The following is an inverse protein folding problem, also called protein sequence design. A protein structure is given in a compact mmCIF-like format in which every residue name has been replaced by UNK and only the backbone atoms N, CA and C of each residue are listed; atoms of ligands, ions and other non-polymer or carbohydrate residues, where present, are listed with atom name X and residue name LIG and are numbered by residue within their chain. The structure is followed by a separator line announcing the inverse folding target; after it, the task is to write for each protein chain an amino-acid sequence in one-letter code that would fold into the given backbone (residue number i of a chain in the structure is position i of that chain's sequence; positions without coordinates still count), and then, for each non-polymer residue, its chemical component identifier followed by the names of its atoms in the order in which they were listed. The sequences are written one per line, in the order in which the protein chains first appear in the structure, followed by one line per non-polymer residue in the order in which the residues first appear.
data_IF_318910585376
#
_entry.id   IF_318910585376
#
_cell.length_a   1.000
_cell.length_b   1.000
_cell.length_c   1.000
_cell.angle_alpha   90.00
_cell.angle_beta   90.00
_cell.angle_gamma   90.00
#
_symmetry.space_group_name_H-M   'P 1'
#
loop_
_entity.id
_entity.type
_entity.pdbx_description
1 polymer ?
#
# COMPACT_ATOMS: atom_id res chain seq x y z
N UNK A 1 27.44 -2.27 28.55
CA UNK A 1 27.21 -3.04 27.64
C UNK A 1 25.82 -3.19 26.79
N UNK A 2 25.52 -2.67 26.36
CA UNK A 2 23.57 -2.88 25.87
C UNK A 2 23.72 -3.73 24.52
N UNK A 3 22.65 -4.41 24.89
CA UNK A 3 22.15 -5.50 23.97
C UNK A 3 21.36 -5.03 22.98
N UNK A 4 21.37 -3.52 22.35
CA UNK A 4 20.02 -2.70 21.52
C UNK A 4 19.60 -3.15 20.72
N UNK A 5 21.21 -3.90 19.81
CA UNK A 5 21.01 -3.78 18.36
C UNK A 5 19.86 -4.97 18.04
N UNK A 6 19.63 -5.89 18.86
CA UNK A 6 18.57 -6.89 18.41
C UNK A 6 17.28 -6.67 18.43
N UNK A 7 16.90 -5.72 19.35
CA UNK A 7 15.14 -5.03 19.10
C UNK A 7 14.43 -4.49 17.83
N UNK A 8 16.07 -3.07 17.87
CA UNK A 8 15.51 -2.40 16.70
C UNK A 8 15.56 -3.28 15.40
N UNK A 9 16.08 -4.17 14.76
CA UNK A 9 16.18 -5.04 13.51
C UNK A 9 14.95 -5.61 13.70
N UNK A 10 14.38 -6.38 14.45
CA UNK A 10 12.52 -6.67 14.66
C UNK A 10 11.85 -6.24 14.48
N UNK A 11 11.92 -4.38 15.36
CA UNK A 11 10.90 -3.48 14.83
C UNK A 11 11.18 -2.86 13.16
N UNK A 12 12.44 -3.00 12.65
CA UNK A 12 12.10 -2.65 11.27
C UNK A 12 11.75 -3.35 10.22
N UNK A 13 12.39 -4.85 10.69
CA UNK A 13 11.85 -6.17 10.02
C UNK A 13 9.94 -5.99 9.96
N UNK A 14 9.29 -6.37 11.20
CA UNK A 14 7.91 -5.68 11.01
C UNK A 14 7.23 -4.49 10.67
N UNK A 15 7.71 -3.35 11.25
CA UNK A 15 7.71 -2.42 9.81
C UNK A 15 7.73 -2.66 8.37
N UNK A 16 8.57 -3.12 7.89
CA UNK A 16 8.76 -3.55 6.68
C UNK A 16 7.96 -4.37 6.15
N UNK A 17 7.36 -5.03 7.35
CA UNK A 17 6.23 -6.57 6.60
C UNK A 17 5.18 -5.95 6.61
N UNK A 18 4.50 -5.21 7.42
CA UNK A 18 3.48 -4.50 7.22
C UNK A 18 3.25 -3.04 5.87
N UNK A 19 4.07 -2.51 6.09
CA UNK A 19 4.12 -1.93 4.91
C UNK A 19 4.03 -2.81 3.63
N UNK A 20 4.95 -3.80 3.40
CA UNK A 20 4.06 -4.65 2.45
C UNK A 20 3.02 -5.28 2.10
N UNK A 21 2.24 -5.35 3.31
CA UNK A 21 0.96 -6.18 3.29
C UNK A 21 0.34 -5.00 2.99
N UNK A 22 0.23 -4.18 3.75
CA UNK A 22 -0.06 -2.40 3.62
C UNK A 22 -0.49 -2.36 1.68
N UNK A 23 0.59 -2.12 0.95
CA UNK A 23 0.82 -2.15 -0.02
C UNK A 23 -0.28 -2.97 -0.90
N UNK A 24 0.09 -4.33 -1.07
CA UNK A 24 -0.82 -5.73 -1.42
C UNK A 24 -2.14 -5.36 -1.34
N UNK A 25 -2.69 -4.90 -0.16
CA UNK A 25 -4.03 -5.20 0.01
C UNK A 25 -4.29 -3.61 -0.83
N UNK A 26 -3.75 -2.76 -1.16
CA UNK A 26 -4.34 -1.29 -1.89
C UNK A 26 -4.01 -1.70 -3.21
N UNK A 27 -2.96 -2.36 -3.50
CA UNK A 27 -2.79 -3.50 -5.02
C UNK A 27 -4.17 -3.60 -5.30
N UNK A 28 -4.33 -5.23 -4.17
CA UNK A 28 -5.96 -6.11 -4.68
C UNK A 28 -7.04 -5.03 -4.96
N UNK A 29 -7.04 -3.89 -4.01
CA UNK A 29 -8.31 -2.69 -3.97
C UNK A 29 -8.60 -2.31 -5.47
N UNK A 30 -7.19 -1.47 -5.94
CA UNK A 30 -6.90 -0.73 -7.22
C UNK A 30 -7.35 -2.07 -8.22
N UNK A 31 -7.37 -3.43 -7.97
CA UNK A 31 -7.76 -4.41 -9.06
C UNK A 31 -9.01 -4.63 -9.11
N UNK A 32 -9.54 -4.67 -7.86
CA UNK A 32 -11.21 -4.95 -7.49
C UNK A 32 -12.06 -3.87 -7.94
N UNK A 33 -11.82 -2.50 -7.60
CA UNK A 33 -12.22 -1.23 -8.08
C UNK A 33 -11.98 -0.55 -9.54
N UNK A 34 -11.51 -1.50 -10.39
CA UNK A 34 -10.85 -1.36 -11.64
C UNK A 34 -11.83 -2.22 -12.81
N UNK A 35 -12.16 -3.72 -12.16
CA UNK A 35 -12.92 -4.54 -12.89
C UNK A 35 -14.53 -3.70 -12.25
N UNK A 36 -14.69 -3.49 -11.28
CA UNK A 36 -16.29 -2.47 -10.97
C UNK A 36 -16.58 -1.72 -11.71
N UNK A 37 -15.18 -1.16 -12.09
CA UNK A 37 -15.48 0.18 -12.98
C UNK A 37 -15.99 -0.12 -14.60
N UNK A 38 -15.24 -1.51 -15.15
CA UNK A 38 -15.29 -1.97 -16.10
C UNK A 38 -17.13 -2.26 -16.28
N UNK A 39 -17.46 -2.91 -15.13
CA UNK A 39 -18.75 -3.47 -15.01
C UNK A 39 -20.10 -2.92 -14.66
N UNK A 40 -19.46 -1.23 -14.69
CA UNK A 40 -20.58 -0.44 -14.20
C UNK A 40 -21.38 0.04 -15.48
N UNK A 41 -22.51 0.43 -15.00
CA UNK A 41 -23.79 0.80 -15.76
C UNK A 41 -23.56 2.09 -15.83
N UNK A 42 -23.81 3.11 -17.13
CA UNK A 42 -22.90 4.01 -17.53
C UNK A 42 -23.24 5.20 -16.49
N UNK A 43 -24.95 5.08 -16.05
CA UNK A 43 -25.22 5.94 -14.53
C UNK A 43 -24.51 5.85 -13.55
N UNK A 44 -23.46 4.56 -13.35
CA UNK A 44 -22.89 4.53 -11.98
C UNK A 44 -21.70 4.42 -12.61
N UNK A 45 -20.36 4.62 -13.78
CA UNK A 45 -19.90 4.87 -14.24
C UNK A 45 -18.49 5.82 -13.88
N UNK A 46 -19.03 6.83 -13.71
CA UNK A 46 -18.49 8.25 -13.18
C UNK A 46 -18.05 7.83 -11.83
N UNK A 47 -18.85 7.39 -10.75
CA UNK A 47 -18.84 6.95 -9.43
C UNK A 47 -17.25 5.98 -9.10
N UNK A 48 -17.91 4.88 -10.01
CA UNK A 48 -16.97 3.67 -10.31
C UNK A 48 -15.64 4.26 -10.83
N UNK A 49 -15.58 5.09 -11.25
CA UNK A 49 -14.08 5.68 -12.07
C UNK A 49 -13.35 6.31 -10.58
N UNK A 50 -14.17 7.56 -10.30
CA UNK A 50 -13.90 8.02 -9.11
C UNK A 50 -13.49 7.06 -8.08
N UNK A 51 -13.97 6.12 -7.55
CA UNK A 51 -13.19 5.14 -6.18
C UNK A 51 -12.33 4.30 -7.00
N UNK A 52 -12.22 3.84 -8.29
CA UNK A 52 -10.88 3.69 -8.93
C UNK A 52 -9.51 4.35 -8.39
N UNK A 53 -9.84 5.66 -8.83
CA UNK A 53 -9.18 6.31 -8.67
C UNK A 53 -8.68 7.06 -7.29
N UNK A 54 -9.31 6.62 -6.49
CA UNK A 54 -8.82 7.13 -5.11
C UNK A 54 -8.35 6.25 -4.12
N UNK A 55 -8.06 4.52 -4.92
CA UNK A 55 -7.92 3.37 -4.80
C UNK A 55 -6.20 3.57 -5.37
N UNK A 56 -5.94 4.04 -6.53
CA UNK A 56 -4.86 4.62 -7.05
C UNK A 56 -4.17 5.29 -6.20
N UNK A 57 -4.67 6.57 -6.06
CA UNK A 57 -3.60 7.14 -4.45
C UNK A 57 -3.61 6.61 -3.41
N UNK A 58 -4.59 5.59 -3.00
CA UNK A 58 -4.02 4.78 -1.46
C UNK A 58 -3.24 4.34 -2.02
N UNK A 59 -2.72 3.49 -2.77
CA UNK A 59 -1.61 2.28 -3.18
C UNK A 59 -0.53 3.00 -3.71
N UNK A 60 -0.08 4.57 -4.11
CA UNK A 60 0.75 5.18 -4.58
C UNK A 60 1.21 5.69 -3.08
N UNK A 61 0.23 6.33 -2.18
CA UNK A 61 0.52 6.42 -0.74
C UNK A 61 1.52 5.08 0.30
N UNK A 62 0.36 4.08 -0.12
CA UNK A 62 1.47 2.90 0.54
C UNK A 62 3.30 2.73 -0.14
N UNK A 63 2.77 2.28 -1.21
CA UNK A 63 4.31 2.39 -2.13
C UNK A 63 5.49 3.35 -1.55
N UNK A 64 4.81 4.58 -1.53
CA UNK A 64 5.35 5.49 -0.71
C UNK A 64 6.37 5.09 0.73
N UNK A 65 5.31 4.79 1.39
CA UNK A 65 5.40 4.00 2.94
C UNK A 65 6.59 3.22 2.61
N UNK A 66 6.43 2.11 1.62
CA UNK A 66 7.07 1.16 1.56
C UNK A 66 8.53 1.16 1.10
N UNK A 67 8.86 1.99 0.21
CA UNK A 67 10.26 3.07 -0.31
C UNK A 67 10.75 3.23 0.43
N UNK A 68 10.25 3.85 1.72
CA UNK A 68 10.65 4.80 3.04
C UNK A 68 11.71 3.52 3.91
N UNK A 69 10.40 2.31 3.99
CA UNK A 69 11.13 1.57 4.74
C UNK A 69 12.36 0.94 4.00
N UNK A 70 12.40 0.81 2.97
CA UNK A 70 13.87 0.48 2.10
C UNK A 70 15.00 1.07 2.24
N UNK A 71 14.82 2.34 2.44
CA UNK A 71 15.97 3.32 2.36
C UNK A 71 16.64 3.48 3.87
N UNK A 72 15.72 3.22 4.65
CA UNK A 72 15.67 3.18 6.17
C UNK A 72 16.60 1.74 6.31
N UNK A 73 16.61 1.27 6.05
CA UNK A 73 17.57 -0.50 5.82
C UNK A 73 18.52 -0.23 5.61
N UNK A 74 18.88 0.79 3.94
CA UNK A 74 19.86 1.10 3.97
C UNK A 74 21.08 2.12 3.81
N UNK A 75 20.67 2.82 4.97
CA UNK A 75 21.31 3.84 5.40
C UNK A 75 22.20 3.33 6.67
#
# INVERSE_FOLDING_TARGET
MFPTNRHAGLFAARAQAHALETWRSAEQLVWTRWHGFLDAEPETRAWAFAAYVTALDQESAAAAELAGTWLTRAA
#
